data_IF_346362261981
#
_entry.id   IF_346362261981
#
_cell.length_a   1.000
_cell.length_b   1.000
_cell.length_c   1.000
_cell.angle_alpha   90.00
_cell.angle_beta   90.00
_cell.angle_gamma   90.00
#
_symmetry.space_group_name_H-M   'P 1'
#
loop_
_entity.id
_entity.type
_entity.pdbx_description
1 polymer ?
#
# COMPACT_ATOMS: atom_id res chain seq x y z
N UNK A 1 42.47 29.31 31.53
CA UNK A 1 42.32 29.06 30.80
C UNK A 1 41.73 27.51 30.18
N UNK A 2 43.10 26.62 30.75
CA UNK A 2 43.04 25.44 30.56
C UNK A 2 41.52 24.40 31.06
N UNK A 3 40.93 25.33 32.46
CA UNK A 3 39.51 24.40 33.05
C UNK A 3 38.32 25.09 31.91
N UNK A 4 38.56 25.98 31.22
CA UNK A 4 37.41 26.46 30.44
C UNK A 4 37.08 25.67 29.28
N UNK A 5 38.78 25.14 28.83
CA UNK A 5 38.76 24.60 27.14
C UNK A 5 38.38 23.31 27.36
N UNK A 6 39.07 22.32 28.66
CA UNK A 6 38.18 21.55 29.10
C UNK A 6 36.85 21.19 29.25
N UNK A 7 36.42 22.11 29.48
CA UNK A 7 34.78 22.38 30.07
C UNK A 7 33.74 22.23 28.06
N UNK A 8 34.49 22.75 27.94
CA UNK A 8 33.83 23.45 26.31
C UNK A 8 33.80 21.57 25.62
N UNK A 9 35.68 21.07 25.96
CA UNK A 9 35.54 19.84 25.07
C UNK A 9 34.23 18.39 25.83
N UNK A 10 34.34 18.74 27.10
CA UNK A 10 33.36 17.59 27.65
C UNK A 10 32.01 17.87 27.38
N UNK A 11 31.46 19.71 26.73
CA UNK A 11 30.43 19.74 26.69
C UNK A 11 29.88 19.23 25.15
N UNK A 12 31.16 19.28 23.72
CA UNK A 12 30.82 18.52 22.70
C UNK A 12 30.71 16.91 22.68
N UNK A 13 31.61 16.50 23.54
CA UNK A 13 31.60 15.02 23.73
C UNK A 13 30.43 14.55 24.17
N UNK A 14 29.52 15.16 25.08
CA UNK A 14 28.66 15.12 25.68
C UNK A 14 27.32 15.32 24.85
N UNK A 15 27.18 16.40 24.37
CA UNK A 15 26.33 16.81 22.90
C UNK A 15 26.67 15.70 21.75
N UNK A 16 28.05 15.37 21.30
CA UNK A 16 28.15 14.34 20.63
C UNK A 16 27.77 12.56 21.10
N UNK A 17 27.53 12.72 22.31
CA UNK A 17 27.03 11.20 22.73
C UNK A 17 25.60 11.47 22.96
N UNK A 18 25.17 12.05 23.25
CA UNK A 18 23.37 12.49 22.64
C UNK A 18 22.79 12.38 21.82
N UNK A 19 23.28 12.86 20.70
CA UNK A 19 23.08 12.77 19.73
C UNK A 19 23.64 11.34 19.18
N UNK A 20 24.52 10.45 19.24
CA UNK A 20 24.29 9.41 18.57
C UNK A 20 23.93 8.14 19.71
N UNK A 21 23.30 8.32 20.51
CA UNK A 21 22.38 7.79 21.21
C UNK A 21 21.12 7.67 20.62
N UNK A 22 20.83 8.85 20.40
CA UNK A 22 19.35 9.35 19.42
C UNK A 22 19.48 8.29 17.93
N UNK A 23 20.29 8.90 17.39
CA UNK A 23 20.52 7.91 15.90
C UNK A 23 20.71 6.34 16.16
N UNK A 24 21.46 6.34 17.16
CA UNK A 24 21.82 4.67 17.48
C UNK A 24 19.99 3.76 18.06
N UNK A 25 19.55 4.57 18.17
CA UNK A 25 17.79 4.25 18.92
C UNK A 25 17.03 4.25 17.26
N UNK A 26 17.09 5.21 16.62
CA UNK A 26 16.35 5.01 15.25
C UNK A 26 17.19 4.19 13.88
N UNK A 27 18.22 3.90 14.15
CA UNK A 27 18.85 3.09 13.66
C UNK A 27 18.38 1.55 13.99
N UNK A 28 18.11 1.07 15.47
CA UNK A 28 17.86 -0.09 15.87
C UNK A 28 15.95 -0.24 15.77
N UNK A 29 15.39 1.06 15.42
CA UNK A 29 13.95 0.88 15.24
C UNK A 29 13.91 0.17 13.97
N UNK A 30 14.18 0.88 12.82
CA UNK A 30 14.50 0.59 11.34
C UNK A 30 14.87 -0.76 11.02
N UNK A 31 15.81 -1.26 11.49
CA UNK A 31 16.78 -2.62 11.75
C UNK A 31 15.80 -3.85 12.18
N UNK A 32 14.98 -3.10 13.19
CA UNK A 32 13.73 -3.69 13.66
C UNK A 32 12.96 -3.95 12.76
N UNK A 33 12.13 -2.93 12.03
CA UNK A 33 11.38 -2.71 11.20
C UNK A 33 11.80 -3.70 9.41
N UNK A 34 12.81 -3.17 9.52
CA UNK A 34 13.63 -3.99 8.05
C UNK A 34 14.22 -5.78 8.50
N UNK A 35 13.68 -6.03 9.77
CA UNK A 35 13.93 -7.42 9.67
C UNK A 35 12.52 -8.09 10.19
N UNK A 36 11.61 -7.28 10.54
CA UNK A 36 9.99 -7.29 10.47
C UNK A 36 9.80 -7.43 9.00
N UNK A 37 10.16 -6.87 8.28
CA UNK A 37 10.02 -7.12 6.73
C UNK A 37 10.17 -7.92 5.96
N UNK A 38 11.64 -8.31 6.41
CA UNK A 38 12.30 -9.48 5.63
C UNK A 38 12.05 -10.86 6.04
N UNK A 39 11.63 -11.20 7.26
CA UNK A 39 10.49 -12.14 8.05
C UNK A 39 9.46 -12.47 6.97
N UNK A 40 8.80 -11.77 7.58
CA UNK A 40 7.15 -11.16 6.41
C UNK A 40 7.00 -11.76 5.11
N UNK A 41 8.12 -11.70 4.03
CA UNK A 41 8.51 -11.52 2.92
C UNK A 41 8.52 -13.05 2.70
N UNK A 42 9.72 -13.48 3.74
CA UNK A 42 10.16 -14.99 3.67
C UNK A 42 9.30 -15.60 3.76
N UNK A 43 8.46 -15.86 4.78
CA UNK A 43 7.18 -16.63 5.61
C UNK A 43 6.17 -16.41 4.32
N UNK A 44 5.70 -14.96 3.51
CA UNK A 44 4.52 -15.33 2.61
C UNK A 44 4.66 -15.54 1.21
N UNK A 45 6.32 -15.62 0.96
CA UNK A 45 7.19 -16.60 -0.27
C UNK A 45 7.40 -18.12 -0.19
N UNK A 46 6.71 -18.52 1.00
CA UNK A 46 6.40 -19.92 1.01
C UNK A 46 5.35 -20.43 1.38
N UNK A 47 4.55 -19.59 1.67
CA UNK A 47 3.08 -19.74 2.03
C UNK A 47 2.19 -19.35 0.69
N UNK A 48 2.78 -18.74 0.09
CA UNK A 48 1.91 -18.35 -1.80
C UNK A 48 1.91 -19.21 -2.17
N UNK A 49 3.15 -20.53 -2.32
CA UNK A 49 3.07 -21.22 -3.94
C UNK A 49 2.32 -22.43 -2.70
N UNK A 50 2.04 -22.81 -1.53
CA UNK A 50 1.48 -23.37 -1.25
C UNK A 50 -0.17 -23.60 -0.73
N UNK A 51 -0.37 -22.01 -0.70
CA UNK A 51 -2.00 -21.37 -0.62
C UNK A 51 -2.05 -21.29 -2.56
N UNK A 52 -1.34 -21.24 -3.12
CA UNK A 52 -1.99 -21.20 -4.57
C UNK A 52 -2.30 -22.88 -4.98
N UNK A 53 -1.61 -23.62 -4.40
CA UNK A 53 -1.77 -25.25 -5.21
C UNK A 53 -2.98 -25.59 -4.26
N UNK A 54 -2.97 -25.15 -3.19
CA UNK A 54 -4.32 -25.60 -1.96
C UNK A 54 -6.01 -24.66 -2.57
N UNK A 55 -6.14 -23.50 -2.85
CA UNK A 55 -6.63 -23.15 -3.80
C UNK A 55 -6.95 -23.43 -5.17
N UNK A 56 -6.07 -23.80 -5.73
CA UNK A 56 -6.12 -24.34 -7.70
C UNK A 56 -7.55 -25.88 -7.44
N UNK A 57 -7.22 -26.54 -6.13
CA UNK A 57 -6.81 -27.90 -5.83
C UNK A 57 -8.65 -28.18 -5.50
N UNK A 58 -9.15 -26.86 -4.44
CA UNK A 58 -10.03 -26.63 -3.89
C UNK A 58 -11.35 -25.48 -3.97
N UNK A 59 -10.54 -24.70 -5.29
CA UNK A 59 -10.70 -23.64 -5.42
C UNK A 59 -12.48 -22.87 -5.06
N UNK A 60 -13.38 -23.93 -4.77
CA UNK A 60 -14.91 -23.30 -4.67
C UNK A 60 -15.20 -23.60 -3.45
N UNK A 61 -14.95 -25.05 -2.85
CA UNK A 61 -15.37 -25.70 -1.59
C UNK A 61 -14.32 -25.41 0.05
N UNK A 62 -13.08 -25.39 -0.33
CA UNK A 62 -12.19 -25.22 0.49
C UNK A 62 -11.81 -24.36 1.39
N UNK A 63 -11.69 -24.18 2.83
CA UNK A 63 -12.01 -23.44 3.73
C UNK A 63 -10.55 -22.26 3.58
N UNK A 64 -9.25 -23.52 3.51
CA UNK A 64 -8.34 -24.10 4.01
C UNK A 64 -7.17 -22.72 2.96
N UNK A 65 -7.35 -23.35 1.69
CA UNK A 65 -6.68 -22.56 0.31
C UNK A 65 -7.30 -21.22 0.78
N UNK A 66 -8.14 -20.77 0.53
CA UNK A 66 -8.20 -19.00 0.69
C UNK A 66 -7.54 -18.59 2.26
N UNK A 67 -7.62 -19.38 3.44
CA UNK A 67 -7.04 -18.77 4.68
C UNK A 67 -5.72 -18.47 4.45
N UNK A 68 -4.94 -19.70 3.88
CA UNK A 68 -3.39 -19.48 3.34
C UNK A 68 -2.93 -18.31 2.51
N UNK A 69 -3.94 -18.19 1.56
CA UNK A 69 -3.92 -17.04 -0.07
C UNK A 69 -4.04 -15.93 0.85
N UNK A 70 -5.16 -15.69 1.72
CA UNK A 70 -5.34 -14.13 2.30
C UNK A 70 -4.10 -14.10 3.43
N UNK A 71 -3.28 -15.22 4.13
CA UNK A 71 -2.46 -15.09 5.29
C UNK A 71 -1.09 -14.88 4.52
N UNK A 72 -1.18 -15.12 3.45
CA UNK A 72 0.36 -14.43 2.47
C UNK A 72 -0.02 -13.27 2.16
N UNK A 73 -1.05 -12.74 1.65
CA UNK A 73 -1.14 -11.26 1.48
C UNK A 73 -1.35 -10.39 2.56
N UNK A 74 -1.69 -10.38 3.93
CA UNK A 74 -1.54 -10.13 5.02
C UNK A 74 -0.19 -9.91 5.27
N UNK A 75 0.58 -10.89 5.38
CA UNK A 75 2.06 -10.54 5.55
C UNK A 75 2.51 -10.00 4.05
N UNK A 76 2.63 -10.13 3.65
CA UNK A 76 2.92 -9.18 2.65
C UNK A 76 2.79 -7.53 2.85
N UNK A 77 1.47 -7.58 2.95
CA UNK A 77 0.32 -6.02 3.67
C UNK A 77 1.90 -5.50 4.57
N UNK A 78 2.04 -6.60 5.83
CA UNK A 78 2.89 -5.97 6.85
C UNK A 78 4.31 -5.58 6.53
N UNK A 79 4.70 -6.20 5.49
CA UNK A 79 6.01 -6.26 5.28
C UNK A 79 6.12 -4.75 4.50
N UNK A 80 5.14 -4.20 3.96
CA UNK A 80 4.96 -3.54 3.12
C UNK A 80 5.24 -1.75 3.85
N UNK A 81 4.34 -2.22 4.84
CA UNK A 81 3.95 -1.63 5.68
C UNK A 81 5.17 -0.81 6.92
N UNK A 82 5.74 -2.07 7.49
CA UNK A 82 7.22 -2.20 8.11
C UNK A 82 8.30 -1.28 7.07
N UNK A 83 8.40 -1.54 5.80
CA UNK A 83 9.14 -0.41 4.66
C UNK A 83 8.29 0.45 5.03
N UNK A 84 7.70 1.21 4.64
CA UNK A 84 6.80 2.38 4.75
C UNK A 84 7.24 3.43 5.86
N UNK A 85 6.71 2.65 7.08
CA UNK A 85 7.47 2.79 8.49
C UNK A 85 8.78 3.07 8.77
N UNK A 86 9.86 2.23 8.43
CA UNK A 86 11.03 2.52 8.56
C UNK A 86 11.54 3.75 7.42
N UNK A 87 10.79 4.18 6.22
CA UNK A 87 11.47 5.18 5.49
C UNK A 87 10.50 6.77 6.25
N UNK A 88 9.82 6.53 7.24
CA UNK A 88 9.19 7.85 7.95
C UNK A 88 7.83 7.72 7.65
N UNK A 89 7.28 6.98 6.82
CA UNK A 89 6.24 7.30 7.09
C UNK A 89 5.15 7.66 8.11
N UNK A 90 4.21 8.17 8.80
CA UNK A 90 3.69 8.12 10.00
C UNK A 90 2.72 7.38 10.07
N UNK A 91 2.45 6.48 11.21
CA UNK A 91 1.64 5.43 11.55
C UNK A 91 -0.01 5.47 11.22
N UNK A 92 0.13 7.13 11.74
CA UNK A 92 -1.70 7.39 11.60
C UNK A 92 -1.86 7.46 10.03
N UNK A 93 -0.93 7.58 9.14
CA UNK A 93 -1.41 7.53 7.87
C UNK A 93 -1.84 6.07 7.56
N UNK A 94 -0.87 5.39 8.00
CA UNK A 94 -0.57 4.11 7.59
C UNK A 94 -2.21 3.41 8.13
N UNK A 95 -2.30 3.61 9.24
CA UNK A 95 -3.65 3.26 9.99
C UNK A 95 -5.14 3.36 9.17
N UNK A 96 -5.19 5.02 9.33
CA UNK A 96 -6.09 5.79 8.16
C UNK A 96 -6.56 4.87 6.75
N UNK A 97 -5.64 4.35 5.92
CA UNK A 97 -5.80 3.86 5.26
C UNK A 97 -5.69 2.45 5.00
N UNK A 98 -5.45 2.24 5.97
CA UNK A 98 -6.19 0.22 6.94
C UNK A 98 -7.76 0.63 6.97
N UNK A 99 -8.02 1.55 7.90
CA UNK A 99 -9.74 1.79 7.97
C UNK A 99 -10.16 1.82 6.88
N UNK A 100 -9.66 2.85 5.94
CA UNK A 100 -10.69 3.43 4.60
C UNK A 100 -10.54 1.54 3.85
N UNK A 101 -9.78 0.95 3.80
CA UNK A 101 -9.60 -0.09 2.96
C UNK A 101 -10.56 -1.85 3.71
N UNK A 102 -10.83 -1.53 5.32
CA UNK A 102 -10.82 -2.58 5.94
C UNK A 102 -12.42 -1.98 6.37
N UNK A 103 -13.36 -0.51 6.13
CA UNK A 103 -14.59 -0.46 5.27
C UNK A 103 -15.01 -0.72 3.93
N UNK A 104 -14.07 -0.70 3.13
CA UNK A 104 -14.40 -0.79 1.60
C UNK A 104 -14.41 -2.68 1.64
N UNK A 105 -13.73 -3.05 1.95
CA UNK A 105 -13.86 -4.81 2.46
C UNK A 105 -15.12 -5.06 3.03
N UNK A 106 -15.53 -4.49 4.16
CA UNK A 106 -16.80 -4.96 5.11
C UNK A 106 -17.79 -4.54 3.52
N UNK A 107 -17.81 -3.19 3.46
CA UNK A 107 -18.63 -3.12 2.07
C UNK A 107 -18.92 -4.50 1.32
N UNK A 108 -17.41 -4.66 0.55
CA UNK A 108 -17.55 -5.56 -0.08
C UNK A 108 -17.89 -6.95 0.18
N UNK A 109 -17.62 -7.26 1.27
CA UNK A 109 -18.26 -8.63 1.93
C UNK A 109 -19.47 -8.66 2.35
N UNK A 110 -20.22 -7.76 2.86
CA UNK A 110 -21.67 -7.57 2.87
C UNK A 110 -22.44 -7.57 1.60
N UNK A 111 -22.07 -6.73 0.69
CA UNK A 111 -22.79 -6.83 -0.85
C UNK A 111 -23.01 -8.22 -1.48
N UNK A 112 -21.57 -8.93 -1.51
CA UNK A 112 -21.22 -10.24 -1.74
C UNK A 112 -21.97 -11.35 -0.81
N UNK A 113 -21.64 -11.07 -0.15
CA UNK A 113 -21.99 -12.18 1.05
C UNK A 113 -23.47 -12.56 1.26
N UNK A 114 -23.96 -11.30 1.26
CA UNK A 114 -25.55 -11.24 0.90
C UNK A 114 -26.35 -11.38 -0.18
N UNK A 115 -25.70 -11.61 -1.12
CA UNK A 115 -26.09 -11.93 -2.60
C UNK A 115 -27.22 -10.37 -3.11
N UNK A 116 -26.56 -9.33 -2.67
CA UNK A 116 -27.33 -8.28 -3.16
C UNK A 116 -27.62 -8.00 -4.71
N UNK A 117 -25.92 -7.95 -5.15
CA UNK A 117 -25.86 -7.84 -6.48
C UNK A 117 -26.57 -8.89 -7.39
N UNK A 118 -26.65 -10.28 -6.87
CA UNK A 118 -27.11 -11.12 -7.69
C UNK A 118 -28.75 -11.45 -7.93
N UNK A 119 -29.56 -10.38 -6.80
CA UNK A 119 -30.95 -10.33 -6.63
C UNK A 119 -31.33 -9.08 -7.36
N UNK A 120 -30.23 -8.08 -7.10
CA UNK A 120 -30.31 -6.77 -8.19
C UNK A 120 -30.20 -7.10 -9.87
N UNK A 121 -29.01 -7.67 -10.00
CA UNK A 121 -29.42 -8.61 -11.56
C UNK A 121 -30.40 -9.37 -12.02
N UNK A 122 -31.12 -10.14 -11.04
CA UNK A 122 -32.16 -10.89 -11.45
C UNK A 122 -33.56 -9.74 -12.07
N UNK A 123 -33.51 -9.13 -10.64
CA UNK A 123 -34.88 -7.76 -10.65
C UNK A 123 -35.07 -7.09 -12.52
N UNK A 124 -33.55 -6.80 -12.00
CA UNK A 124 -33.10 -6.14 -13.47
C UNK A 124 -33.05 -6.77 -14.82
N UNK A 125 -32.73 -7.97 -14.66
CA UNK A 125 -33.08 -9.01 -15.46
C UNK A 125 -34.44 -9.54 -15.86
N UNK A 126 -35.38 -9.46 -15.18
CA UNK A 126 -36.74 -9.91 -15.46
C UNK A 126 -37.40 -8.52 -16.16
N UNK A 127 -37.27 -7.49 -15.84
CA UNK A 127 -37.57 -6.25 -16.15
C UNK A 127 -37.02 -5.92 -17.66
N UNK A 128 -35.72 -6.38 -17.80
CA UNK A 128 -34.71 -5.54 -19.23
C UNK A 128 -35.23 -6.82 -20.52
N UNK A 129 -34.70 -8.15 -19.88
CA UNK A 129 -34.74 -9.55 -20.67
C UNK A 129 -35.65 -10.69 -20.68
N UNK A 130 -36.93 -9.85 -20.46
CA UNK A 130 -37.82 -11.57 -20.53
C UNK A 130 -38.27 -12.24 -21.03
N UNK A 131 -37.48 -12.37 -22.12
CA UNK A 131 -37.46 -13.60 -23.66
C UNK A 131 -36.24 -14.59 -22.81
N UNK A 132 -35.63 -14.22 -21.73
CA UNK A 132 -34.39 -15.00 -21.47
C UNK A 132 -34.70 -16.01 -20.56
N UNK A 133 -33.90 -17.02 -20.74
CA UNK A 133 -34.52 -18.18 -19.88
C UNK A 133 -33.64 -17.47 -18.42
N UNK A 134 -34.56 -17.82 -17.24
CA UNK A 134 -34.67 -16.90 -15.62
C UNK A 134 -33.25 -17.78 -14.97
N UNK A 135 -32.27 -18.51 -15.88
CA UNK A 135 -31.12 -19.20 -15.21
C UNK A 135 -30.32 -18.19 -15.35
N UNK A 136 -30.14 -17.44 -16.84
CA UNK A 136 -28.48 -16.89 -17.53
C UNK A 136 -29.63 -15.29 -17.05
N UNK A 137 -30.58 -14.69 -17.32
CA UNK A 137 -30.89 -13.16 -17.14
C UNK A 137 -29.72 -12.47 -15.89
N UNK A 138 -30.05 -12.95 -14.53
CA UNK A 138 -28.55 -12.26 -14.52
C UNK A 138 -27.40 -11.78 -14.87
N UNK A 139 -27.02 -13.04 -15.30
CA UNK A 139 -25.19 -13.11 -15.50
C UNK A 139 -25.79 -12.11 -16.89
N UNK A 140 -26.41 -12.51 -18.34
CA UNK A 140 -26.85 -11.57 -19.63
C UNK A 140 -26.93 -9.84 -18.67
N UNK A 141 -27.80 -9.84 -18.30
CA UNK A 141 -27.97 -8.27 -17.31
C UNK A 141 -26.45 -7.23 -16.96
N UNK A 142 -26.17 -8.36 -16.14
CA UNK A 142 -24.83 -7.94 -15.24
C UNK A 142 -23.49 -7.64 -16.39
N UNK A 143 -23.15 -8.98 -17.19
CA UNK A 143 -22.10 -8.60 -18.05
C UNK A 143 -22.37 -7.73 -18.89
N UNK A 144 -23.65 -7.55 -20.04
CA UNK A 144 -24.01 -6.41 -20.74
C UNK A 144 -23.60 -4.89 -19.76
N UNK A 145 -24.23 -4.84 -18.86
CA UNK A 145 -24.07 -3.53 -18.25
C UNK A 145 -22.94 -3.38 -17.90
N UNK A 146 -22.29 -3.84 -17.00
CA UNK A 146 -21.10 -3.78 -16.35
C UNK A 146 -19.51 -4.32 -17.47
N UNK A 147 -20.02 -4.60 -18.06
CA UNK A 147 -18.97 -4.72 -19.66
C UNK A 147 -19.46 -3.34 -20.78
N UNK A 148 -20.63 -2.70 -21.03
CA UNK A 148 -20.25 -1.79 -21.21
C UNK A 148 -19.76 0.02 -20.36
N UNK A 149 -19.99 -0.51 -19.20
CA UNK A 149 -19.72 0.56 -18.16
C UNK A 149 -18.14 0.86 -17.96
N UNK A 150 -17.74 -0.87 -17.72
CA UNK A 150 -16.28 -0.92 -17.69
C UNK A 150 -15.28 -0.37 -18.78
N UNK A 151 -16.13 -0.92 -20.16
CA UNK A 151 -15.38 0.20 -21.55
C UNK A 151 -15.42 1.22 -21.82
N UNK A 152 -16.72 1.96 -20.77
CA UNK A 152 -16.41 3.58 -21.30
C UNK A 152 -15.50 4.03 -20.28
N UNK A 153 -15.37 3.55 -18.62
CA UNK A 153 -14.49 3.70 -17.88
C UNK A 153 -13.27 3.62 -18.22
N UNK A 154 -12.92 2.25 -18.31
CA UNK A 154 -11.33 2.05 -19.26
C UNK A 154 -10.73 2.97 -20.67
N UNK A 155 -11.93 3.26 -21.45
CA UNK A 155 -12.20 4.68 -22.51
C UNK A 155 -11.45 5.81 -21.99
N UNK A 156 -12.16 6.44 -20.67
CA UNK A 156 -12.19 7.76 -20.52
C UNK A 156 -10.62 7.86 -19.47
N UNK A 157 -10.49 6.33 -18.90
CA UNK A 157 -8.98 6.40 -18.14
C UNK A 157 -7.62 6.62 -18.89
N UNK A 158 -7.94 6.38 -19.90
CA UNK A 158 -6.71 6.35 -21.54
C UNK A 158 -6.95 8.04 -21.69
N UNK A 159 -8.01 8.47 -22.03
CA UNK A 159 -7.94 9.78 -22.62
C UNK A 159 -7.48 11.05 -21.49
N UNK A 160 -7.61 9.96 -20.27
CA UNK A 160 -7.21 11.69 -19.29
C UNK A 160 -6.03 11.15 -18.45
N UNK A 161 -4.93 10.20 -18.79
CA UNK A 161 -3.80 9.67 -18.76
C UNK A 161 -3.00 10.94 -19.42
N UNK A 162 -3.10 11.35 -20.38
CA UNK A 162 -2.01 12.54 -21.44
C UNK A 162 -1.53 12.11 -22.47
N UNK A 163 -0.50 12.66 -22.89
CA UNK A 163 -0.37 12.76 -24.37
C UNK A 163 0.21 11.45 -24.83
N UNK A 164 0.94 10.39 -24.06
CA UNK A 164 1.61 9.29 -24.37
C UNK A 164 0.80 8.02 -24.80
N UNK A 165 -0.59 8.27 -24.48
CA UNK A 165 -1.62 7.19 -24.74
C UNK A 165 -2.66 7.86 -25.43
N UNK A 166 -2.44 8.19 -26.56
CA UNK A 166 -3.10 8.74 -27.28
C UNK A 166 -2.44 8.03 -28.67
N UNK A 167 -1.81 7.06 -28.68
CA UNK A 167 -2.20 6.61 -29.71
C UNK A 167 -3.36 5.41 -29.99
N UNK A 168 -4.16 5.40 -31.15
CA UNK A 168 -5.09 4.54 -31.36
C UNK A 168 -5.39 2.98 -30.60
N UNK A 169 -4.07 2.59 -30.74
CA UNK A 169 -4.00 0.98 -29.63
C UNK A 169 -3.71 1.27 -28.39
N UNK A 170 -3.29 2.55 -27.81
CA UNK A 170 -3.73 2.98 -26.49
C UNK A 170 -5.44 3.29 -25.99
N UNK A 171 -5.94 3.60 -27.04
CA UNK A 171 -7.37 4.20 -26.66
C UNK A 171 -8.09 2.59 -26.58
N UNK A 172 -7.67 2.10 -27.87
CA UNK A 172 -8.68 0.25 -28.08
C UNK A 172 -8.29 -0.15 -26.82
N UNK A 173 -6.92 -0.38 -26.31
CA UNK A 173 -6.82 -1.23 -25.22
C UNK A 173 -7.42 -0.77 -23.87
N UNK A 174 -6.84 0.46 -23.61
CA UNK A 174 -8.14 1.00 -22.54
C UNK A 174 -9.76 0.58 -22.76
N UNK A 175 -10.14 0.84 -23.73
CA UNK A 175 -11.46 0.07 -23.93
C UNK A 175 -12.02 -1.10 -23.87
N UNK A 176 -10.85 -2.16 -24.46
CA UNK A 176 -10.92 -3.48 -24.37
C UNK A 176 -11.00 -4.42 -22.86
N UNK A 177 -9.62 -3.11 -22.14
CA UNK A 177 -8.98 -3.73 -21.06
C UNK A 177 -10.04 -3.22 -20.12
N UNK A 178 -11.11 -2.43 -20.00
CA UNK A 178 -11.82 -2.20 -19.49
C UNK A 178 -13.45 -3.02 -19.55
N UNK A 179 -13.72 -2.77 -21.00
CA UNK A 179 -14.63 -4.04 -21.41
C UNK A 179 -14.88 -5.59 -20.62
N UNK A 180 -13.25 -6.29 -20.54
CA UNK A 180 -12.95 -7.29 -20.19
C UNK A 180 -13.40 -7.43 -18.93
N UNK A 181 -12.76 -6.36 -18.26
CA UNK A 181 -12.34 -6.09 -17.00
C UNK A 181 -14.31 -5.87 -16.42
N UNK A 182 -15.05 -4.95 -16.98
CA UNK A 182 -16.51 -4.78 -16.52
C UNK A 182 -17.25 -6.26 -16.95
N UNK A 183 -17.24 -7.21 -17.33
CA UNK A 183 -17.50 -8.51 -18.14
C UNK A 183 -17.19 -9.73 -17.19
N UNK A 184 -15.70 -9.51 -16.19
CA UNK A 184 -15.43 -10.47 -15.58
C UNK A 184 -15.82 -9.84 -13.75
N UNK A 185 -16.17 -8.77 -13.86
CA UNK A 185 -17.20 -8.23 -12.36
C UNK A 185 -18.68 -8.25 -12.94
N UNK A 186 -18.93 -8.31 -13.96
CA UNK A 186 -20.50 -8.93 -14.20
C UNK A 186 -20.93 -10.11 -13.40
N UNK A 187 -19.80 -11.12 -14.11
CA UNK A 187 -19.98 -12.66 -14.51
C UNK A 187 -19.37 -12.85 -12.42
N UNK A 188 -18.91 -12.49 -12.07
CA UNK A 188 -18.36 -12.68 -10.57
C UNK A 188 -19.79 -11.69 -9.63
N UNK A 189 -20.20 -10.42 -10.00
CA UNK A 189 -21.57 -9.85 -9.51
C UNK A 189 -22.97 -10.74 -9.45
N UNK A 190 -23.07 -11.19 -10.31
CA UNK A 190 -24.06 -12.20 -10.89
C UNK A 190 -24.04 -13.47 -10.38
N UNK A 191 -23.15 -14.48 -9.98
CA UNK A 191 -22.77 -15.73 -9.29
C UNK A 191 -23.50 -15.15 -7.79
N UNK A 192 -24.11 -16.37 -7.42
CA UNK A 192 -24.92 -16.16 -5.97
C UNK A 192 -23.97 -16.73 -4.84
N UNK A 193 -23.34 -15.75 -4.39
CA UNK A 193 -22.08 -15.95 -3.76
C UNK A 193 -22.65 -16.13 -2.40
N UNK A 194 -22.23 -17.66 -1.84
CA UNK A 194 -22.56 -17.71 -0.26
C UNK A 194 -21.61 -16.62 1.06
N UNK A 195 -22.24 -16.50 2.06
CA UNK A 195 -21.68 -15.56 2.81
C UNK A 195 -20.03 -15.84 2.90
N UNK A 196 -19.63 -17.23 2.99
CA UNK A 196 -18.30 -17.32 3.72
C UNK A 196 -17.22 -17.17 2.88
N UNK A 197 -17.49 -17.21 1.06
CA UNK A 197 -17.18 -16.64 -0.25
C UNK A 197 -17.05 -15.17 -0.20
N UNK A 198 -18.05 -14.32 0.06
CA UNK A 198 -18.36 -12.97 0.27
C UNK A 198 -17.52 -12.31 1.31
N UNK A 199 -17.51 -12.78 2.67
CA UNK A 199 -16.38 -12.77 3.93
C UNK A 199 -14.73 -12.36 3.38
N UNK A 200 -14.49 -13.51 2.59
CA UNK A 200 -12.94 -14.02 1.97
C UNK A 200 -12.85 -13.05 0.78
N UNK A 201 -13.81 -12.89 -0.11
CA UNK A 201 -13.77 -11.36 -1.00
C UNK A 201 -13.81 -10.05 -0.31
N UNK A 202 -14.43 -10.12 0.81
CA UNK A 202 -14.02 -8.53 1.97
C UNK A 202 -12.90 -8.34 2.14
N UNK A 203 -12.47 -9.58 2.95
CA UNK A 203 -11.20 -9.47 3.32
C UNK A 203 -9.72 -9.39 2.45
N UNK A 204 -10.09 -9.98 0.75
CA UNK A 204 -9.02 -9.93 -0.33
C UNK A 204 -8.98 -8.24 -0.89
N UNK A 205 -10.24 -7.52 -0.77
CA UNK A 205 -10.71 -6.47 -0.84
C UNK A 205 -9.49 -5.39 -0.03
N UNK A 206 -9.96 -5.46 1.12
CA UNK A 206 -9.09 -5.00 2.22
C UNK A 206 -7.47 -4.65 2.32
N UNK A 207 -7.16 -6.28 1.88
CA UNK A 207 -5.99 -6.48 1.50
C UNK A 207 -5.23 -6.19 0.25
N UNK A 208 -6.23 -5.58 -0.33
CA UNK A 208 -5.38 -4.82 -1.96
C UNK A 208 -5.40 -3.72 -1.85
N UNK A 209 -6.82 -3.49 -1.49
CA UNK A 209 -7.11 -1.71 -1.14
C UNK A 209 -6.21 -0.77 -0.12
N UNK A 210 -5.70 -1.84 0.75
CA UNK A 210 -4.52 -0.87 1.80
C UNK A 210 -3.30 -0.44 1.72
N UNK A 211 -2.60 -1.25 1.11
CA UNK A 211 -1.52 -0.99 0.23
C UNK A 211 -1.44 -0.19 -1.36
N UNK A 212 -2.47 -0.37 -1.89
CA UNK A 212 -2.96 0.93 -3.03
C UNK A 212 -3.21 2.13 -2.02
N UNK A 213 -4.13 1.85 -1.39
CA UNK A 213 -4.29 3.63 -0.71
C UNK A 213 -3.09 4.33 -0.42
N UNK A 214 -1.96 3.43 1.03
CA UNK A 214 -1.26 4.15 1.09
C UNK A 214 0.01 4.24 -0.05
N UNK A 215 -0.02 3.68 -1.17
CA UNK A 215 1.09 3.77 -2.35
C UNK A 215 0.46 4.76 -3.14
N UNK A 216 -0.56 5.46 -3.11
CA UNK A 216 -1.00 6.50 -4.02
C UNK A 216 -0.74 7.56 -2.86
N UNK A 217 -0.99 7.53 -1.47
CA UNK A 217 -0.86 8.84 -0.62
C UNK A 217 0.75 8.92 -0.63
N UNK A 218 1.40 8.00 -0.13
CA UNK A 218 2.69 8.15 -0.66
C UNK A 218 3.42 8.58 -2.04
N UNK A 219 3.01 8.13 -3.35
CA UNK A 219 2.77 8.76 -4.09
C UNK A 219 2.53 10.31 -4.49
N UNK A 220 1.60 10.37 -4.10
CA UNK A 220 1.17 12.31 -3.90
C UNK A 220 1.65 13.39 -3.36
N UNK A 221 1.99 12.79 -1.80
CA UNK A 221 2.55 13.56 -0.59
C UNK A 221 3.88 13.83 -0.93
N UNK A 222 4.95 12.22 -1.31
CA UNK A 222 6.08 12.29 -1.46
C UNK A 222 6.53 11.51 -0.23
N UNK A 223 8.13 11.51 -0.01
CA UNK A 223 8.81 11.04 0.87
C UNK A 223 9.62 12.00 1.47
N UNK A 224 9.42 13.04 2.46
CA UNK A 224 10.61 13.58 3.17
C UNK A 224 11.71 13.20 3.22
N UNK A 225 12.48 12.81 2.05
CA UNK A 225 13.83 12.59 1.86
C UNK A 225 15.18 13.50 3.10
N UNK A 226 14.58 14.32 3.68
CA UNK A 226 15.73 15.44 4.13
C UNK A 226 15.40 15.00 5.54
N UNK A 227 13.91 15.03 5.99
CA UNK A 227 13.54 14.70 7.35
C UNK A 227 14.37 12.95 7.46
N UNK A 228 14.38 12.40 6.35
CA UNK A 228 14.85 10.98 7.08
C UNK A 228 16.27 11.13 6.88
N UNK A 229 16.91 11.83 6.07
CA UNK A 229 18.63 11.49 6.13
C UNK A 229 18.67 12.34 7.98
N UNK A 230 18.02 13.41 8.33
CA UNK A 230 18.43 14.17 9.44
C UNK A 230 18.20 13.45 10.38
N UNK A 231 17.52 12.75 10.74
CA UNK A 231 17.22 11.55 11.55
C UNK A 231 18.93 10.00 11.65
N UNK A 232 19.34 10.48 10.76
CA UNK A 232 20.45 9.46 10.93
C UNK A 232 22.24 10.38 11.04
N UNK A 233 21.97 11.62 10.34
CA UNK A 233 23.00 12.61 10.31
C UNK A 233 22.92 13.74 11.44
N UNK A 234 24.34 13.59 12.19
CA UNK A 234 24.77 14.54 13.57
C UNK A 234 25.15 15.53 13.20
N UNK A 235 23.70 16.37 13.11
CA UNK A 235 23.63 17.90 12.14
C UNK A 235 23.95 18.89 13.29
N UNK A 236 23.63 18.94 14.88
CA UNK A 236 24.00 19.57 15.78
C UNK A 236 25.32 19.33 16.43
N UNK A 237 25.47 18.48 16.61
CA UNK A 237 27.39 18.43 16.33
C UNK A 237 27.96 18.74 15.69
N UNK A 238 28.11 18.88 14.06
CA UNK A 238 28.57 19.29 13.30
C UNK A 238 28.24 20.82 13.28
N UNK A 239 27.36 21.17 13.50
CA UNK A 239 26.60 23.07 13.08
C UNK A 239 27.87 23.56 14.48
N UNK A 240 27.75 23.35 15.97
CA UNK A 240 28.33 23.15 16.98
C UNK A 240 29.74 23.22 16.71
N UNK A 241 30.38 22.42 16.62
CA UNK A 241 31.39 22.55 15.79
C UNK A 241 32.10 23.43 14.68
N UNK A 242 31.68 23.24 13.67
CA UNK A 242 31.82 24.53 12.52
C UNK A 242 31.84 26.44 13.59
N UNK A 243 30.76 26.18 14.70
CA UNK A 243 30.83 27.72 15.18
C UNK A 243 31.72 28.19 16.15
N UNK A 244 32.48 26.61 16.61
CA UNK A 244 33.23 26.83 17.46
C UNK A 244 34.75 27.10 16.92
N UNK A 245 35.19 26.37 15.53
CA UNK A 245 35.98 26.64 14.71
C UNK A 245 35.90 27.96 14.50
N UNK A 246 34.84 28.95 14.13
CA UNK A 246 35.04 30.09 13.49
C UNK A 246 35.47 30.67 14.67
N UNK A 247 34.86 30.64 16.04
CA UNK A 247 35.21 31.46 17.24
C UNK A 247 36.61 31.44 17.43
N UNK A 248 36.89 29.81 17.27
CA UNK A 248 38.45 30.29 17.10
C UNK A 248 39.32 30.68 16.27
N UNK A 249 38.63 31.05 14.73
CA UNK A 249 39.51 31.60 14.01
C UNK A 249 39.56 33.15 13.84
N UNK A 250 37.97 33.77 14.72
CA UNK A 250 38.08 35.32 14.97
C UNK A 250 39.12 35.70 16.60
N UNK A 251 39.52 34.35 16.92
CA UNK A 251 40.37 35.30 18.62
C UNK A 251 41.50 34.27 18.13
N UNK A 252 41.98 33.67 16.62
CA UNK A 252 43.44 33.57 16.89
C UNK A 252 43.95 33.90 15.08
N UNK A 253 44.85 35.33 15.27
CA UNK A 253 45.15 35.41 14.16
C UNK A 253 45.92 34.67 12.96
N UNK A 254 45.49 33.76 12.20
CA UNK A 254 45.98 33.14 11.56
C UNK A 254 47.57 33.38 11.16
N UNK A 255 48.29 33.00 11.79
CA UNK A 255 49.95 33.84 11.51
C UNK A 255 50.44 33.45 10.35
N UNK A 256 50.58 34.46 9.41
CA UNK A 256 51.17 34.04 7.76
C UNK A 256 51.49 33.11 7.01
N UNK A 257 50.65 32.29 6.36
CA UNK A 257 50.83 31.29 5.94
C UNK A 257 52.47 31.45 5.34
N UNK A 258 53.15 30.67 5.82
CA UNK A 258 54.58 30.19 4.68
C UNK A 258 54.87 29.35 4.10
#
# INVERSE_FOLDING_TARGET
>A
MIAAARRLLTAHIELARAEAGEIMGEVGRVAMLGGLALAMVLLAGVLLPVGLVLFLGEWIFGSIGWGVLLGSLLLADIAIVAVLGAVGVPGSRLGRAFLFALLMGVAVGVVLGLDLTNRAWTLAGDAVLPSLDPGVRPLAIAVLSLGILGGIIGLLATIRAGSGARTAGSVAGGLIGGAIGGVLLGVLTAVALGPRVGAAFGVLATLIAWPALVGLDVARAGIDMDALKARFYPGQTIETTKETIEWVRQRTPLGRKS
#
